data_IF_522192812621
#
_entry.id   IF_522192812621
#
_cell.length_a   1.000
_cell.length_b   1.000
_cell.length_c   1.000
_cell.angle_alpha   90.00
_cell.angle_beta   90.00
_cell.angle_gamma   90.00
#
_symmetry.space_group_name_H-M   'P 1'
#
loop_
_entity.id
_entity.type
_entity.pdbx_description
1 polymer ?
#
# COMPACT_ATOMS: atom_id res chain seq x y z
N UNK A 1 17.38 -28.34 11.08
CA UNK A 1 18.17 -28.01 12.45
C UNK A 1 19.31 -28.93 12.34
N UNK A 2 20.47 -28.54 13.16
CA UNK A 2 21.71 -28.78 13.68
C UNK A 2 22.30 -28.87 15.14
N UNK A 3 22.91 -30.36 15.49
CA UNK A 3 23.43 -30.10 16.71
C UNK A 3 24.70 -29.07 16.78
N UNK A 4 24.16 -27.89 17.85
CA UNK A 4 25.23 -26.78 18.04
C UNK A 4 26.94 -27.60 18.51
N UNK A 5 26.94 -28.72 18.70
CA UNK A 5 28.30 -29.10 18.62
C UNK A 5 29.11 -29.99 17.87
N UNK A 6 28.60 -30.49 17.03
CA UNK A 6 29.25 -31.36 15.56
C UNK A 6 28.07 -30.87 14.64
N UNK A 7 27.46 -29.89 14.66
CA UNK A 7 26.79 -29.80 13.06
C UNK A 7 26.10 -30.69 12.79
N UNK A 8 25.66 -31.69 13.25
CA UNK A 8 25.29 -33.08 12.57
C UNK A 8 23.43 -32.60 12.09
N UNK A 9 23.13 -32.76 11.28
CA UNK A 9 21.25 -32.47 11.39
C UNK A 9 20.43 -33.65 12.21
N UNK A 10 19.73 -32.74 13.07
CA UNK A 10 19.26 -33.30 13.62
C UNK A 10 17.65 -33.93 13.12
N UNK A 11 17.20 -32.75 12.53
CA UNK A 11 15.90 -32.51 11.92
C UNK A 11 15.63 -31.73 10.39
N UNK A 12 15.68 -32.57 9.14
CA UNK A 12 15.22 -32.25 7.89
C UNK A 12 14.16 -31.84 8.01
N UNK A 13 14.04 -30.23 7.70
CA UNK A 13 12.93 -29.71 7.50
C UNK A 13 12.80 -28.03 7.97
N UNK A 14 11.93 -27.15 7.62
CA UNK A 14 11.44 -25.95 7.49
C UNK A 14 10.70 -25.42 8.63
N UNK A 15 10.25 -26.51 9.21
CA UNK A 15 8.80 -26.61 9.99
C UNK A 15 9.38 -25.50 11.09
N UNK A 16 8.56 -24.22 11.77
CA UNK A 16 8.94 -23.50 12.64
C UNK A 16 7.31 -23.46 13.87
N UNK A 17 7.31 -24.77 13.89
CA UNK A 17 6.27 -25.41 14.62
C UNK A 17 6.82 -26.34 15.98
N UNK A 18 7.45 -26.24 16.68
CA UNK A 18 7.76 -26.69 17.81
C UNK A 18 6.27 -26.99 19.07
N UNK A 19 6.00 -28.01 18.98
CA UNK A 19 4.91 -28.58 19.79
C UNK A 19 5.56 -29.14 21.19
N UNK A 20 4.63 -28.63 22.67
CA UNK A 20 5.37 -29.17 23.76
C UNK A 20 5.88 -30.38 23.95
N UNK A 21 5.71 -31.17 22.82
CA UNK A 21 5.69 -32.39 22.56
C UNK A 21 7.04 -33.00 22.23
N UNK A 22 7.49 -31.92 20.98
CA UNK A 22 8.80 -31.55 20.34
C UNK A 22 9.59 -31.28 21.35
N UNK A 23 9.64 -30.14 22.20
CA UNK A 23 10.63 -29.70 23.31
C UNK A 23 11.12 -30.96 24.11
N UNK A 24 10.07 -31.86 24.35
CA UNK A 24 10.38 -33.27 24.98
C UNK A 24 11.21 -34.23 24.44
N UNK A 25 11.39 -34.14 23.17
CA UNK A 25 11.71 -35.15 22.12
C UNK A 25 13.66 -34.54 22.26
N UNK A 26 14.15 -33.48 22.39
CA UNK A 26 15.57 -32.91 22.34
C UNK A 26 16.31 -34.23 23.25
N UNK A 27 16.31 -35.17 22.18
CA UNK A 27 17.38 -36.20 22.87
C UNK A 27 18.27 -35.74 22.38
N UNK A 28 19.86 -36.22 23.31
CA UNK A 28 20.82 -36.01 22.74
C UNK A 28 21.67 -35.87 21.06
N UNK A 29 22.34 -35.01 21.11
CA UNK A 29 22.57 -36.00 19.48
C UNK A 29 23.36 -37.21 19.56
N UNK A 30 22.50 -37.75 18.33
CA UNK A 30 23.07 -39.61 18.36
C UNK A 30 24.48 -39.34 17.99
N UNK A 31 25.25 -38.29 17.07
CA UNK A 31 26.67 -38.53 16.87
C UNK A 31 27.58 -37.98 18.22
N UNK A 32 27.12 -37.14 18.56
CA UNK A 32 28.46 -36.50 20.00
C UNK A 32 27.65 -36.65 21.49
N UNK A 33 26.38 -37.19 21.26
CA UNK A 33 25.92 -37.05 22.91
C UNK A 33 25.74 -35.95 23.31
N UNK A 34 25.43 -34.63 23.37
CA UNK A 34 25.32 -33.56 23.88
C UNK A 34 23.75 -32.78 23.25
N UNK A 35 23.13 -32.21 23.92
CA UNK A 35 21.92 -31.76 24.12
C UNK A 35 21.72 -30.46 23.36
N UNK A 36 22.72 -29.93 23.06
CA UNK A 36 22.39 -28.35 22.05
C UNK A 36 22.18 -28.30 20.45
N UNK A 37 21.76 -27.57 20.62
CA UNK A 37 20.42 -27.13 19.25
C UNK A 37 20.55 -26.01 18.35
N UNK A 38 21.15 -25.89 17.34
CA UNK A 38 20.93 -24.33 16.77
C UNK A 38 20.08 -24.61 15.69
N UNK A 39 18.80 -23.75 15.75
CA UNK A 39 17.92 -23.00 15.25
C UNK A 39 18.12 -21.65 14.57
N UNK A 40 17.72 -21.63 13.45
CA UNK A 40 17.73 -20.96 12.31
C UNK A 40 16.67 -20.18 12.47
N UNK A 41 16.59 -18.45 13.11
CA UNK A 41 15.69 -17.88 13.41
C UNK A 41 15.60 -16.48 12.10
N UNK A 42 14.74 -16.61 11.59
CA UNK A 42 14.25 -15.20 9.94
C UNK A 42 13.59 -14.57 10.77
N UNK A 43 13.75 -13.17 10.73
CA UNK A 43 13.18 -12.27 10.57
C UNK A 43 13.56 -11.43 9.77
N UNK A 44 11.87 -10.86 8.98
CA UNK A 44 12.17 -9.77 7.74
C UNK A 44 11.15 -9.04 8.27
N UNK A 45 11.57 -7.92 8.23
CA UNK A 45 11.10 -6.56 8.11
C UNK A 45 10.86 -5.90 6.38
N UNK A 46 10.02 -5.31 6.01
CA UNK A 46 9.68 -4.31 5.32
C UNK A 46 9.38 -2.96 5.29
N UNK A 47 9.76 -1.93 4.40
CA UNK A 47 9.45 -0.68 4.75
C UNK A 47 8.96 -0.38 3.41
N UNK A 48 7.79 0.16 2.89
CA UNK A 48 7.07 0.63 1.53
C UNK A 48 7.21 2.53 1.61
N UNK A 49 7.35 3.08 0.52
CA UNK A 49 7.35 4.47 0.41
C UNK A 49 6.36 4.65 -1.00
N UNK A 50 5.39 5.34 -1.01
CA UNK A 50 4.52 5.46 -1.45
C UNK A 50 4.99 7.22 -1.91
N UNK A 51 4.75 7.74 -3.45
CA UNK A 51 4.93 9.09 -3.61
C UNK A 51 3.67 9.38 -3.88
N UNK A 52 3.28 10.81 -4.04
CA UNK A 52 2.46 11.44 -4.32
C UNK A 52 2.46 12.70 -4.80
N UNK A 53 2.28 13.31 -5.76
CA UNK A 53 2.36 14.97 -6.39
C UNK A 53 1.03 15.34 -6.34
N UNK A 54 1.17 16.97 -5.84
CA UNK A 54 -0.11 17.95 -6.03
C UNK A 54 0.20 19.36 -7.09
N UNK A 55 -0.13 19.51 -8.38
CA UNK A 55 0.10 20.73 -8.47
C UNK A 55 -1.37 21.71 -8.69
N UNK A 56 -1.04 22.94 -8.80
CA UNK A 56 -2.02 24.09 -8.47
C UNK A 56 -1.41 25.28 -9.25
N UNK A 57 -1.95 25.56 -10.32
CA UNK A 57 -1.59 26.89 -11.36
C UNK A 57 -2.59 27.84 -10.62
N UNK A 58 -2.43 28.98 -10.38
CA UNK A 58 -3.34 30.26 -9.74
C UNK A 58 -2.70 31.26 -11.24
N UNK A 59 -3.67 31.97 -11.33
CA UNK A 59 -3.75 33.47 -11.66
C UNK A 59 -3.88 34.58 -10.72
N UNK A 60 -3.14 35.54 -11.12
CA UNK A 60 -3.55 36.99 -10.08
C UNK A 60 -4.94 37.31 -9.93
N UNK A 61 -6.01 37.25 -8.78
CA UNK A 61 -7.07 37.68 -8.68
C UNK A 61 -8.27 36.40 -8.78
N UNK A 62 -7.92 35.01 -8.52
CA UNK A 62 -8.17 33.96 -8.86
C UNK A 62 -8.50 33.53 -7.63
N UNK A 63 -9.50 33.16 -7.11
CA UNK A 63 -9.50 32.90 -5.87
C UNK A 63 -9.54 31.25 -6.17
N UNK A 64 -9.50 30.46 -6.63
CA UNK A 64 -9.64 28.84 -7.17
C UNK A 64 -8.38 28.73 -8.02
N UNK A 65 -7.62 27.76 -7.99
CA UNK A 65 -6.76 27.64 -8.82
C UNK A 65 -7.18 27.23 -10.61
N UNK A 66 -6.47 27.88 -11.46
CA UNK A 66 -7.09 27.03 -12.95
C UNK A 66 -6.93 26.14 -14.00
N UNK A 67 -5.38 25.29 -12.55
CA UNK A 67 -5.45 23.67 -13.05
C UNK A 67 -5.11 23.46 -11.16
N UNK A 68 -5.79 22.39 -10.79
CA UNK A 68 -5.39 21.12 -10.02
C UNK A 68 -5.42 19.80 -10.49
N UNK A 69 -4.17 19.26 -10.23
CA UNK A 69 -3.61 18.05 -10.25
C UNK A 69 -3.37 17.27 -9.54
N UNK A 70 -3.77 16.33 -9.08
CA UNK A 70 -3.11 15.25 -7.97
C UNK A 70 -2.67 13.87 -9.00
N UNK A 71 -1.74 13.63 -8.70
CA UNK A 71 -1.07 12.07 -9.24
C UNK A 71 -0.12 11.66 -8.00
N UNK A 72 -0.19 9.95 -8.13
CA UNK A 72 0.33 9.17 -7.22
C UNK A 72 -0.24 8.19 -6.26
N UNK A 73 0.25 7.43 -5.67
CA UNK A 73 -0.27 6.71 -4.65
C UNK A 73 -0.59 7.62 -3.91
N UNK A 74 -2.28 7.17 -3.42
CA UNK A 74 -3.20 7.35 -2.65
C UNK A 74 -4.08 6.67 -1.81
N UNK A 75 -3.62 6.24 -0.43
CA UNK A 75 -5.19 5.29 0.28
C UNK A 75 -6.22 5.71 0.80
N UNK A 76 -6.87 5.07 -0.06
CA UNK A 76 -8.14 4.64 -0.02
C UNK A 76 -8.84 4.34 2.09
N UNK A 77 -9.47 5.41 2.31
CA UNK A 77 -9.87 5.63 3.59
C UNK A 77 -10.97 4.91 3.81
N UNK A 78 -11.67 4.08 3.01
CA UNK A 78 -12.76 2.71 3.26
C UNK A 78 -11.97 1.76 3.13
N UNK A 79 -11.32 1.36 2.33
CA UNK A 79 -10.53 -0.13 2.45
C UNK A 79 -9.07 -0.01 3.05
N UNK A 80 -8.36 0.87 3.14
CA UNK A 80 -6.77 0.90 3.97
C UNK A 80 -5.98 0.51 2.19
N UNK A 81 -6.52 0.54 1.11
CA UNK A 81 -5.88 0.10 0.42
C UNK A 81 -5.21 1.05 -0.52
N UNK A 82 -3.79 1.05 -1.08
CA UNK A 82 -2.63 1.98 -1.59
C UNK A 82 -3.39 1.06 -3.41
N UNK A 83 -3.71 2.60 -4.02
CA UNK A 83 -3.97 2.55 -5.33
C UNK A 83 -3.73 3.79 -6.22
N UNK A 84 -3.15 4.30 -7.17
CA UNK A 84 -2.38 4.91 -8.09
C UNK A 84 -3.43 5.70 -8.84
N UNK A 85 -3.61 6.96 -8.23
CA UNK A 85 -4.43 8.01 -8.63
C UNK A 85 -4.54 9.11 -9.01
N UNK A 86 -4.96 9.57 -10.11
CA UNK A 86 -4.77 10.56 -11.39
C UNK A 86 -6.06 11.30 -11.22
N UNK A 87 -5.91 12.68 -10.92
CA UNK A 87 -6.96 14.00 -11.01
C UNK A 87 -6.83 14.72 -11.18
N UNK A 88 -7.66 15.34 -12.12
CA UNK A 88 -7.60 16.80 -12.86
C UNK A 88 -8.46 17.67 -12.55
N UNK A 89 -8.61 18.68 -12.55
CA UNK A 89 -9.40 20.12 -12.55
C UNK A 89 -8.93 21.33 -13.48
N UNK A 90 -9.10 21.14 -14.62
CA UNK A 90 -9.25 22.13 -15.78
C UNK A 90 -9.98 22.89 -16.18
N UNK A 91 -9.83 24.40 -15.48
CA UNK A 91 -10.89 25.57 -15.84
C UNK A 91 -10.19 26.25 -16.82
N UNK A 92 -9.42 25.87 -17.28
CA UNK A 92 -8.66 26.47 -18.09
C UNK A 92 -9.16 26.12 -19.88
N UNK A 93 -9.54 24.83 -19.57
CA UNK A 93 -10.23 23.71 -20.69
C UNK A 93 -11.17 24.74 -22.10
N UNK A 94 -10.39 25.05 -22.99
CA UNK A 94 -11.30 25.50 -24.06
C UNK A 94 -11.93 24.76 -25.01
N UNK A 95 -11.89 23.38 -24.80
CA UNK A 95 -12.18 22.13 -25.97
C UNK A 95 -13.62 21.51 -25.55
N UNK A 96 -13.87 22.13 -24.22
CA UNK A 96 -15.56 21.75 -23.96
C UNK A 96 -16.36 23.27 -23.73
N UNK A 97 -15.69 24.07 -23.77
CA UNK A 97 -16.19 25.58 -23.35
C UNK A 97 -16.70 25.86 -21.94
N UNK A 98 -16.16 24.87 -21.16
CA UNK A 98 -16.59 24.77 -20.03
C UNK A 98 -15.49 23.97 -18.76
N UNK A 99 -15.70 24.35 -17.20
CA UNK A 99 -14.30 23.60 -16.65
C UNK A 99 -14.60 21.91 -16.98
N UNK A 100 -13.07 21.08 -16.62
CA UNK A 100 -13.65 19.66 -16.66
C UNK A 100 -12.99 18.96 -15.89
N UNK A 101 -13.62 17.82 -15.05
CA UNK A 101 -12.79 16.92 -13.73
C UNK A 101 -13.09 15.65 -14.52
N UNK A 102 -11.49 14.79 -14.53
CA UNK A 102 -11.02 13.68 -14.89
C UNK A 102 -10.30 13.13 -13.60
N UNK A 103 -10.69 12.10 -13.76
CA UNK A 103 -10.13 11.16 -12.57
C UNK A 103 -10.10 9.64 -12.23
N UNK A 104 -8.85 8.85 -12.77
CA UNK A 104 -8.77 7.50 -12.54
C UNK A 104 -8.19 7.01 -11.32
N UNK A 105 -8.21 6.06 -11.15
CA UNK A 105 -7.73 5.40 -10.22
C UNK A 105 -7.65 3.84 -10.05
N UNK A 106 -6.70 3.23 -10.42
CA UNK A 106 -6.31 1.87 -10.52
C UNK A 106 -5.60 1.49 -9.68
N UNK A 107 -5.58 -0.19 -9.59
CA UNK A 107 -5.13 -0.99 -8.36
C UNK A 107 -3.90 -1.38 -8.45
N UNK A 108 -3.09 -1.82 -7.58
CA UNK A 108 -1.56 -2.05 -7.74
C UNK A 108 -1.67 -3.13 -9.07
N UNK A 109 -2.61 -4.29 -8.95
CA UNK A 109 -2.71 -5.65 -10.46
C UNK A 109 -3.83 -4.56 -11.77
N UNK A 110 -3.56 -3.09 -11.60
CA UNK A 110 -3.77 -2.18 -12.80
C UNK A 110 -5.47 -2.59 -13.37
N UNK A 111 -6.14 -3.06 -12.18
CA UNK A 111 -7.41 -3.32 -12.49
C UNK A 111 -8.33 -1.73 -11.94
N UNK A 112 -8.91 -1.40 -13.00
CA UNK A 112 -9.26 0.52 -13.15
C UNK A 112 -10.73 -0.10 -11.99
N UNK A 113 -10.50 0.74 -11.16
CA UNK A 113 -11.62 1.27 -9.89
C UNK A 113 -12.15 2.01 -10.24
N UNK A 114 -11.78 3.27 -10.67
CA UNK A 114 -12.47 4.27 -11.10
C UNK A 114 -11.77 5.03 -12.15
N UNK A 115 -12.94 5.41 -13.04
CA UNK A 115 -12.65 5.98 -14.50
C UNK A 115 -13.76 7.19 -14.47
N UNK A 116 -13.36 8.47 -14.59
CA UNK A 116 -14.51 9.58 -14.73
C UNK A 116 -14.18 10.64 -15.29
N UNK A 117 -14.60 11.40 -16.58
CA UNK A 117 -14.64 12.25 -17.22
C UNK A 117 -15.69 13.28 -17.02
N UNK A 118 -15.97 14.18 -16.68
CA UNK A 118 -17.65 14.92 -16.67
C UNK A 118 -17.28 16.57 -16.41
N UNK A 119 -18.31 17.40 -16.96
CA UNK A 119 -18.10 18.71 -16.41
C UNK A 119 -17.97 19.05 -14.99
N UNK A 120 -17.09 20.06 -14.84
CA UNK A 120 -16.91 20.09 -13.43
C UNK A 120 -18.44 20.60 -12.56
N UNK A 121 -19.22 21.29 -13.29
CA UNK A 121 -20.58 21.46 -12.60
C UNK A 121 -21.29 20.32 -12.15
N UNK A 122 -21.10 19.33 -13.40
CA UNK A 122 -21.99 18.07 -12.63
C UNK A 122 -21.27 17.09 -11.44
N UNK A 123 -20.09 17.37 -11.41
CA UNK A 123 -18.90 16.79 -10.12
C UNK A 123 -19.94 17.42 -8.97
N UNK A 124 -20.52 16.78 -7.95
CA UNK A 124 -21.43 16.96 -7.31
C UNK A 124 -21.22 16.17 -6.09
N UNK A 125 -21.55 15.90 -4.78
CA UNK A 125 -22.25 14.60 -3.94
C UNK A 125 -20.86 13.94 -3.78
N UNK A 126 -19.79 14.04 -4.42
CA UNK A 126 -18.88 12.96 -4.45
C UNK A 126 -17.13 13.73 -3.41
N UNK A 127 -16.44 12.89 -2.99
CA UNK A 127 -15.16 13.15 -2.50
C UNK A 127 -14.76 14.86 -2.04
N UNK A 128 -14.03 15.11 -2.27
CA UNK A 128 -13.86 16.90 -1.95
C UNK A 128 -15.31 17.60 -2.34
N UNK A 129 -16.56 17.19 -2.97
CA UNK A 129 -17.67 18.09 -3.53
C UNK A 129 -18.41 17.62 -2.63
N UNK A 130 -18.39 16.57 -1.72
CA UNK A 130 -19.42 16.25 -0.53
C UNK A 130 -19.37 17.62 -0.06
N UNK A 131 -20.63 17.53 0.15
CA UNK A 131 -21.05 18.97 1.59
C UNK A 131 -20.74 18.58 2.66
N UNK A 132 -20.06 19.87 3.27
CA UNK A 132 -19.67 19.21 4.30
C UNK A 132 -21.04 19.39 5.80
N UNK A 133 -20.63 18.45 6.64
CA UNK A 133 -21.70 18.57 7.74
C UNK A 133 -21.61 19.95 8.50
N UNK A 134 -22.37 21.02 8.70
CA UNK A 134 -22.00 22.10 9.78
C UNK A 134 -22.88 21.17 10.97
N UNK A 135 -21.53 21.58 12.07
CA UNK A 135 -21.66 21.02 13.08
C UNK A 135 -22.11 22.18 13.74
#
# INVERSE_FOLDING_TARGET
MSCQNCGHILLEGDDIGFSDEDRQRVQPCDNCGKSGLTLAVQVSESVRAYDHASIKAKRPGQKKPIYDAKMGASQSTATGQWNQVEQIIDRTNTTHDESWYTKRVVTKDGDVLRDVSEPLKDHTGRGDAKPKMQE
#
